data_IF_236671555405
#
_entry.id   IF_236671555405
#
_cell.length_a   1.000
_cell.length_b   1.000
_cell.length_c   1.000
_cell.angle_alpha   90.00
_cell.angle_beta   90.00
_cell.angle_gamma   90.00
#
_symmetry.space_group_name_H-M   'P 1'
#
loop_
_entity.id
_entity.type
_entity.pdbx_description
1 polymer ?
#
# COMPACT_ATOMS: atom_id res chain seq x y z
N UNK A 1 -8.77 -3.04 25.52
CA UNK A 1 -9.54 -1.59 24.65
C UNK A 1 -9.08 -1.35 23.72
N UNK A 2 -7.46 -1.80 23.55
CA UNK A 2 -6.83 -0.55 22.47
C UNK A 2 -6.71 -1.03 21.34
N UNK A 3 -6.88 -2.78 20.64
CA UNK A 3 -6.81 -3.02 19.51
C UNK A 3 -8.34 -3.50 18.47
N UNK A 4 -9.21 -1.95 18.89
CA UNK A 4 -10.44 -2.44 18.35
C UNK A 4 -10.48 -1.42 17.05
N UNK A 5 -10.47 -1.91 15.98
CA UNK A 5 -10.68 -1.16 14.64
C UNK A 5 -12.48 -0.99 14.03
N UNK A 6 -11.99 0.97 14.16
CA UNK A 6 -13.33 1.42 13.66
C UNK A 6 -13.63 1.23 12.69
N UNK A 7 -14.89 0.87 12.40
CA UNK A 7 -15.74 0.64 10.96
C UNK A 7 -16.16 1.66 10.63
N UNK A 8 -16.27 2.62 9.52
CA UNK A 8 -16.71 4.03 9.28
C UNK A 8 -17.78 3.26 8.48
N UNK A 9 -18.84 3.61 8.49
CA UNK A 9 -20.34 2.95 7.95
C UNK A 9 -20.73 4.41 7.17
N UNK A 10 -20.54 4.22 5.58
CA UNK A 10 -21.03 5.54 4.85
C UNK A 10 -22.22 5.49 4.19
N UNK A 11 -23.14 6.32 4.01
CA UNK A 11 -24.04 6.35 3.00
C UNK A 11 -24.21 5.93 1.61
N UNK A 12 -24.75 5.31 1.01
CA UNK A 12 -25.00 4.59 -0.17
C UNK A 12 -24.56 5.47 -0.97
N UNK A 13 -25.37 7.06 -1.08
CA UNK A 13 -24.78 7.95 -2.13
C UNK A 13 -22.87 8.06 -2.09
N UNK A 14 -22.49 8.80 -0.65
CA UNK A 14 -21.66 8.55 -0.40
C UNK A 14 -20.25 7.30 -1.09
N UNK A 15 -20.67 6.12 -0.76
CA UNK A 15 -20.31 4.38 -1.27
C UNK A 15 -20.10 5.44 -2.52
N UNK A 16 -21.28 5.40 -3.76
CA UNK A 16 -21.35 6.05 -4.76
C UNK A 16 -20.14 6.48 -5.11
N UNK A 17 -20.18 7.79 -5.01
CA UNK A 17 -19.35 8.60 -5.05
C UNK A 17 -17.87 8.78 -5.20
N UNK A 18 -17.57 7.92 -3.83
CA UNK A 18 -16.22 7.41 -3.80
C UNK A 18 -15.30 5.91 -4.23
N UNK A 19 -16.43 5.48 -5.13
CA UNK A 19 -16.01 4.70 -5.91
C UNK A 19 -16.07 5.07 -7.42
N UNK A 20 -17.00 5.99 -7.85
CA UNK A 20 -16.71 6.73 -8.97
C UNK A 20 -14.65 7.61 -8.86
N UNK A 21 -14.86 7.76 -8.09
CA UNK A 21 -13.41 8.56 -7.77
C UNK A 21 -12.22 7.60 -7.59
N UNK A 22 -12.53 6.35 -6.96
CA UNK A 22 -11.12 5.26 -6.95
C UNK A 22 -11.10 5.14 -8.57
N UNK A 23 -12.08 4.79 -9.19
CA UNK A 23 -12.36 4.20 -10.79
C UNK A 23 -11.09 5.09 -11.41
N UNK A 24 -11.78 6.33 -11.27
CA UNK A 24 -10.65 7.68 -11.79
C UNK A 24 -9.50 7.72 -11.47
N UNK A 25 -9.12 7.41 -10.16
CA UNK A 25 -7.39 7.11 -9.81
C UNK A 25 -6.94 6.54 -10.39
N UNK A 26 -7.64 5.12 -10.04
CA UNK A 26 -7.02 3.77 -10.49
C UNK A 26 -6.20 3.95 -12.52
N UNK A 27 -6.57 4.79 -12.70
CA UNK A 27 -6.26 4.98 -14.58
C UNK A 27 -4.95 5.66 -14.21
N UNK A 28 -4.04 6.40 -13.31
CA UNK A 28 -3.26 7.10 -13.11
C UNK A 28 -2.21 6.56 -12.41
N UNK A 29 -3.07 5.53 -11.45
CA UNK A 29 -2.06 4.45 -10.32
C UNK A 29 -1.00 4.14 -10.41
N UNK A 30 -0.95 3.55 -11.88
CA UNK A 30 0.04 2.95 -12.19
C UNK A 30 1.28 3.08 -12.53
N UNK A 31 1.39 4.98 -13.16
CA UNK A 31 2.41 5.89 -12.86
C UNK A 31 2.99 6.49 -11.21
N UNK A 32 2.17 6.08 -10.67
CA UNK A 32 2.91 6.49 -8.91
C UNK A 32 2.78 5.44 -8.07
N UNK A 33 2.79 4.34 -8.22
CA UNK A 33 3.09 3.28 -7.41
C UNK A 33 4.09 2.37 -8.21
N UNK A 34 5.12 1.59 -7.79
CA UNK A 34 6.10 0.99 -7.97
C UNK A 34 5.36 -0.87 -8.73
N UNK A 35 5.97 -1.05 -9.42
CA UNK A 35 5.50 -2.60 -9.99
C UNK A 35 5.83 -3.96 -8.92
N UNK A 36 6.60 -3.36 -7.70
CA UNK A 36 6.56 -3.80 -6.76
C UNK A 36 5.66 -4.02 -5.67
N UNK A 37 4.86 -2.83 -5.73
CA UNK A 37 3.70 -2.63 -4.78
C UNK A 37 2.27 -3.83 -5.34
N UNK A 38 2.47 -4.91 -4.51
CA UNK A 38 1.56 -6.06 -4.87
C UNK A 38 0.00 -5.82 -4.23
N UNK A 39 -0.36 -4.90 -3.41
CA UNK A 39 -1.59 -4.47 -1.89
C UNK A 39 -2.30 -3.63 -3.15
N UNK A 40 -3.51 -4.12 -3.34
CA UNK A 40 -4.55 -2.89 -3.59
C UNK A 40 -4.13 -2.55 -5.11
N UNK A 41 -3.70 -3.40 -5.73
CA UNK A 41 -3.36 -3.58 -7.30
C UNK A 41 -4.32 -4.23 -7.89
N UNK A 42 -4.99 -3.74 -9.44
CA UNK A 42 -5.76 -5.45 -9.84
C UNK A 42 -5.24 -5.98 -10.31
N UNK A 43 -5.26 -7.42 -10.70
CA UNK A 43 -4.54 -8.96 -10.81
C UNK A 43 -3.38 -9.53 -10.23
N UNK A 44 -3.31 -8.48 -8.97
CA UNK A 44 -2.18 -9.26 -7.94
C UNK A 44 -2.97 -10.38 -6.56
N UNK A 45 -2.30 -11.17 -6.75
CA UNK A 45 -2.85 -12.13 -5.30
C UNK A 45 -2.05 -11.81 -4.52
N UNK A 46 -2.33 -12.22 -3.18
CA UNK A 46 -1.79 -11.89 -1.94
C UNK A 46 -0.78 -13.16 -1.57
N UNK A 47 -1.29 -14.45 -2.91
CA UNK A 47 -0.22 -15.24 -2.45
C UNK A 47 1.02 -15.07 -3.15
N UNK A 48 0.94 -14.02 -4.09
CA UNK A 48 2.65 -13.63 -5.05
C UNK A 48 3.22 -13.14 -4.02
N UNK A 49 2.92 -11.90 -3.05
CA UNK A 49 3.51 -11.45 -2.34
C UNK A 49 4.37 -12.69 -1.11
N UNK A 50 3.19 -13.89 -0.79
CA UNK A 50 3.93 -14.56 -0.05
C UNK A 50 5.16 -15.32 -0.29
N UNK A 51 4.98 -15.51 -1.44
CA UNK A 51 5.77 -16.41 -2.48
C UNK A 51 7.53 -15.73 -2.75
N UNK A 52 7.14 -14.01 -2.93
CA UNK A 52 8.46 -13.35 -3.05
C UNK A 52 8.87 -13.22 -1.60
N UNK A 53 8.17 -13.51 -0.55
CA UNK A 53 8.68 -13.49 1.16
C UNK A 53 9.40 -14.86 1.51
N UNK A 54 9.09 -15.50 1.28
CA UNK A 54 9.33 -17.33 1.00
C UNK A 54 10.86 -16.99 0.02
N UNK A 55 10.83 -17.14 -1.16
CA UNK A 55 11.88 -16.92 -1.89
C UNK A 55 12.99 -15.74 -0.74
N UNK A 56 12.43 -14.67 -0.50
CA UNK A 56 13.19 -13.52 0.00
C UNK A 56 14.43 -14.61 1.38
N UNK A 57 13.36 -15.09 2.21
CA UNK A 57 13.77 -15.76 3.18
C UNK A 57 14.81 -17.16 2.85
N UNK A 58 14.24 -17.93 2.00
CA UNK A 58 15.46 -18.82 1.41
C UNK A 58 16.83 -18.12 1.54
N UNK A 59 16.41 -17.34 -0.08
CA UNK A 59 17.99 -16.67 -0.20
C UNK A 59 19.00 -16.14 1.41
N UNK A 60 18.47 -15.84 2.17
CA UNK A 60 19.27 -15.13 3.54
C UNK A 60 19.03 -16.77 4.04
N UNK A 61 18.60 -17.87 4.14
CA UNK A 61 19.16 -18.61 4.69
C UNK A 61 19.71 -19.93 4.14
N UNK A 62 20.03 -19.88 2.83
CA UNK A 62 20.99 -20.89 1.94
C UNK A 62 21.98 -19.90 1.84
N UNK A 63 22.42 -18.67 1.51
CA UNK A 63 23.56 -17.74 1.40
C UNK A 63 23.93 -17.33 2.99
N UNK A 64 24.84 -18.62 3.65
CA UNK A 64 25.46 -18.08 5.12
C UNK A 64 26.86 -17.65 4.85
N UNK A 65 27.70 -17.83 3.54
CA UNK A 65 28.55 -17.89 3.55
C UNK A 65 29.06 -17.28 1.92
N UNK A 66 30.17 -16.02 2.33
CA UNK A 66 30.49 -15.11 1.35
C UNK A 66 31.01 -14.04 2.17
N UNK A 67 31.61 -12.92 1.50
CA UNK A 67 31.53 -11.60 1.94
C UNK A 67 30.12 -10.64 2.29
N UNK A 68 29.18 -10.92 2.12
CA UNK A 68 28.06 -10.28 1.65
C UNK A 68 26.85 -10.88 2.96
N UNK A 69 26.61 -10.15 3.36
CA UNK A 69 25.50 -10.97 4.49
C UNK A 69 24.14 -9.91 3.93
N UNK A 70 22.91 -10.76 4.04
CA UNK A 70 21.44 -10.46 3.47
C UNK A 70 20.44 -10.68 4.61
N UNK A 71 19.88 -9.08 4.95
CA UNK A 71 19.02 -8.92 5.62
C UNK A 71 17.43 -8.62 5.64
N UNK A 72 16.23 -9.00 6.19
CA UNK A 72 15.16 -8.64 5.35
C UNK A 72 14.73 -7.58 6.67
N UNK A 73 13.75 -6.65 5.92
CA UNK A 73 13.38 -5.94 7.46
C UNK A 73 11.97 -6.03 6.68
N UNK A 74 11.14 -6.10 7.96
CA UNK A 74 9.65 -6.05 8.15
C UNK A 74 9.10 -4.35 8.59
N UNK A 75 8.70 -3.69 7.84
CA UNK A 75 7.84 -2.54 8.23
C UNK A 75 5.99 -2.61 8.26
N UNK A 76 5.91 -2.37 9.32
CA UNK A 76 4.25 -2.92 9.68
C UNK A 76 4.14 -1.35 10.09
N UNK A 77 3.03 -0.87 9.48
CA UNK A 77 2.63 0.73 9.77
C UNK A 77 1.41 0.52 10.59
N UNK A 78 0.94 0.76 12.37
CA UNK A 78 -0.14 0.55 13.27
C UNK A 78 -0.82 1.85 12.40
N UNK A 79 -2.26 1.70 12.69
CA UNK A 79 -3.52 1.54 12.04
C UNK A 79 -3.06 3.02 10.76
N UNK A 80 -3.00 2.41 9.93
CA UNK A 80 -2.66 3.51 8.46
C UNK A 80 -3.25 4.75 8.57
N UNK A 81 -5.05 4.34 8.40
CA UNK A 81 -5.97 4.96 8.13
C UNK A 81 -6.25 6.13 9.21
N UNK A 82 -5.99 5.64 10.20
CA UNK A 82 -6.20 6.72 11.65
C UNK A 82 -5.00 7.50 11.79
N UNK A 83 -4.15 7.82 10.78
CA UNK A 83 -2.61 8.03 11.37
C UNK A 83 -2.23 8.83 9.79
N UNK A 84 -3.34 9.13 9.06
CA UNK A 84 -2.73 10.04 7.41
C UNK A 84 -2.72 11.32 7.74
N UNK A 85 -1.53 12.10 7.74
CA UNK A 85 -1.39 13.44 7.87
C UNK A 85 -2.39 13.80 6.40
N UNK A 86 -3.62 14.57 6.82
CA UNK A 86 -4.10 15.29 5.99
C UNK A 86 -3.51 16.18 5.07
N UNK A 87 -2.56 17.26 5.52
CA UNK A 87 -1.91 18.16 4.86
C UNK A 87 -0.73 17.65 3.96
N UNK A 88 -0.38 16.45 4.47
CA UNK A 88 1.00 15.44 3.71
C UNK A 88 0.34 15.37 2.39
N UNK A 89 -1.06 14.67 2.70
CA UNK A 89 -1.35 13.85 1.58
C UNK A 89 -1.87 14.83 0.53
N UNK A 90 -2.72 15.76 0.96
CA UNK A 90 -2.63 17.08 -0.50
C UNK A 90 -1.13 17.84 -0.90
N UNK A 91 -0.40 17.78 -0.04
CA UNK A 91 0.90 18.35 -0.91
C UNK A 91 1.11 17.45 -1.80
N UNK A 92 1.00 15.62 -1.77
CA UNK A 92 1.24 14.71 -2.43
C UNK A 92 0.36 14.89 -3.69
N UNK A 93 -0.72 15.16 -3.95
CA UNK A 93 -1.73 15.07 -4.59
C UNK A 93 -1.52 16.15 -5.53
N UNK A 94 -0.95 17.47 -5.11
CA UNK A 94 -0.73 18.25 -5.52
C UNK A 94 0.84 18.31 -6.43
N UNK A 95 1.66 17.74 -6.26
CA UNK A 95 2.95 17.17 -6.59
C UNK A 95 2.62 16.08 -7.67
N UNK A 96 1.39 15.10 -7.82
CA UNK A 96 1.11 14.58 -8.91
C UNK A 96 0.58 15.30 -9.67
N UNK A 97 0.17 16.27 -10.02
CA UNK A 97 -0.96 16.97 -10.72
C UNK A 97 -2.19 17.50 -10.40
N UNK A 98 -2.72 17.18 -9.65
CA UNK A 98 -4.07 17.16 -8.84
C UNK A 98 -4.37 18.86 -8.66
N UNK A 99 -5.41 19.17 -8.99
CA UNK A 99 -6.12 20.50 -8.93
C UNK A 99 -6.12 20.99 -7.32
N UNK A 100 -6.02 21.86 -7.06
CA UNK A 100 -5.88 22.66 -5.42
C UNK A 100 -7.30 23.03 -5.48
N UNK A 101 -8.14 23.10 -6.69
CA UNK A 101 -9.38 23.94 -6.59
C UNK A 101 -10.64 22.37 -7.05
#
# INVERSE_FOLDING_TARGET
MSQFRPIALCNTIAKIIFRTLAIRLKKFLSYVISDTQSSFVPNLLITDNILLTFEAHHIIKTKKSGREGYMSIKLDMLKTYDRIEWTFLKAMLVQLGFSTK
#
